data_IF_914668734210
#
_entry.id   IF_914668734210
#
_cell.length_a   1.000
_cell.length_b   1.000
_cell.length_c   1.000
_cell.angle_alpha   90.00
_cell.angle_beta   90.00
_cell.angle_gamma   90.00
#
_symmetry.space_group_name_H-M   'P 1'
#
loop_
_entity.id
_entity.type
_entity.pdbx_description
1 polymer ?
#
# COMPACT_ATOMS: atom_id res chain seq x y z
N UNK A 1 0.21 20.12 -3.71
CA UNK A 1 0.07 19.58 -2.19
C UNK A 1 -0.80 18.89 -1.53
N UNK A 2 -0.50 17.77 -1.53
CA UNK A 2 -1.70 16.96 -0.63
C UNK A 2 -1.59 17.50 0.50
N UNK A 3 -2.65 17.77 1.16
CA UNK A 3 -2.95 18.72 2.38
C UNK A 3 -2.25 17.73 3.57
N UNK A 4 -1.22 18.19 4.19
CA UNK A 4 -0.31 17.59 4.94
C UNK A 4 -1.32 17.28 6.25
N UNK A 5 -2.24 17.65 6.66
CA UNK A 5 -3.41 17.73 6.92
C UNK A 5 -4.21 15.56 6.80
N UNK A 6 -4.58 15.94 5.32
CA UNK A 6 -5.02 14.69 4.74
C UNK A 6 -4.20 13.59 5.27
N UNK A 7 -2.74 13.83 5.11
CA UNK A 7 -1.82 12.71 4.75
C UNK A 7 -1.70 12.33 6.63
N UNK A 8 -1.49 12.98 7.18
CA UNK A 8 -2.02 12.94 9.07
C UNK A 8 -2.55 12.50 9.57
N UNK A 9 -4.11 12.46 8.89
CA UNK A 9 -4.91 11.72 9.33
C UNK A 9 -5.28 10.22 8.58
N UNK A 10 -4.53 9.89 7.72
CA UNK A 10 -4.41 8.81 6.50
C UNK A 10 -2.93 8.32 6.68
N UNK A 11 -2.82 7.98 8.02
CA UNK A 11 -0.92 7.05 8.07
C UNK A 11 -0.85 6.50 7.14
N UNK A 12 -1.65 4.98 6.81
CA UNK A 12 -1.46 3.98 5.71
C UNK A 12 -0.98 4.57 4.59
N UNK A 13 -1.98 5.44 4.10
CA UNK A 13 -1.38 6.06 2.66
C UNK A 13 -0.16 7.23 2.93
N UNK A 14 0.03 7.71 3.96
CA UNK A 14 1.08 9.07 4.25
C UNK A 14 2.52 7.72 4.15
N UNK A 15 2.55 6.81 5.07
CA UNK A 15 3.12 6.36 5.28
C UNK A 15 4.14 5.30 3.71
N UNK A 16 2.61 4.30 3.23
CA UNK A 16 3.18 3.91 1.67
C UNK A 16 3.57 4.60 1.01
N UNK A 17 3.11 6.03 1.05
CA UNK A 17 4.17 6.90 0.06
C UNK A 17 5.45 7.00 0.10
N UNK A 18 5.29 7.23 1.06
CA UNK A 18 7.33 8.02 1.72
C UNK A 18 8.17 6.52 1.73
N UNK A 19 7.02 5.13 2.06
CA UNK A 19 8.04 4.21 1.77
C UNK A 19 8.23 4.00 0.11
N UNK A 20 7.51 4.36 -0.67
CA UNK A 20 7.54 4.10 -2.09
C UNK A 20 8.87 5.13 -2.74
N UNK A 21 8.65 6.30 -2.52
CA UNK A 21 9.24 7.31 -2.63
C UNK A 21 10.89 6.93 -2.54
N UNK A 22 11.22 6.51 -1.25
CA UNK A 22 12.23 5.93 -0.65
C UNK A 22 12.81 4.85 -0.88
N UNK A 23 12.00 3.81 -1.78
CA UNK A 23 12.42 2.38 -2.23
C UNK A 23 12.72 3.27 -3.63
N UNK A 24 11.77 3.97 -4.35
CA UNK A 24 12.79 4.10 -5.99
C UNK A 24 13.86 5.20 -5.71
N UNK A 25 14.15 5.76 -4.71
CA UNK A 25 15.47 6.18 -4.45
C UNK A 25 16.67 5.25 -3.50
N UNK A 26 16.40 4.09 -3.72
CA UNK A 26 17.39 3.25 -3.23
C UNK A 26 17.54 3.40 -1.65
N UNK A 27 16.60 4.02 -1.05
CA UNK A 27 17.12 4.26 0.11
C UNK A 27 15.90 3.46 1.18
N UNK A 28 16.85 1.63 0.94
CA UNK A 28 15.85 0.41 1.18
C UNK A 28 15.52 0.38 2.85
N UNK A 29 16.41 0.59 3.24
CA UNK A 29 16.15 0.70 4.37
C UNK A 29 15.33 1.58 5.22
N UNK A 30 15.20 2.85 4.77
CA UNK A 30 14.15 4.10 4.90
C UNK A 30 12.77 3.61 4.75
N UNK A 31 12.99 3.26 3.35
CA UNK A 31 11.73 2.40 2.47
C UNK A 31 10.78 1.41 3.61
N UNK A 32 11.90 0.52 3.89
CA UNK A 32 11.69 -0.94 5.17
C UNK A 32 10.54 0.01 6.31
N UNK A 33 11.49 1.01 7.23
CA UNK A 33 10.89 1.72 7.69
C UNK A 33 9.53 2.13 7.72
N UNK A 34 9.44 3.02 6.44
CA UNK A 34 7.83 3.72 6.00
C UNK A 34 6.88 2.61 5.85
N UNK A 35 7.22 1.39 5.37
CA UNK A 35 6.58 0.51 5.00
C UNK A 35 5.80 -0.40 5.96
N UNK A 36 6.64 -0.48 7.23
CA UNK A 36 6.34 -0.63 8.71
C UNK A 36 4.81 -0.03 9.18
N UNK A 37 5.48 1.15 9.17
CA UNK A 37 4.94 2.02 9.80
C UNK A 37 3.02 1.94 8.90
N UNK A 38 3.02 1.66 7.62
CA UNK A 38 1.88 1.95 7.38
C UNK A 38 1.48 0.52 7.15
N UNK A 39 1.89 -1.07 7.57
CA UNK A 39 1.84 -2.14 8.02
C UNK A 39 0.90 -2.09 9.32
N UNK A 40 1.03 -1.08 9.99
CA UNK A 40 0.72 -1.29 11.28
C UNK A 40 -1.23 -0.69 11.54
N UNK A 41 -1.35 0.31 10.53
CA UNK A 41 -2.40 1.13 10.17
C UNK A 41 -3.27 -0.03 9.12
N UNK A 42 -2.81 -1.19 8.59
CA UNK A 42 -3.74 -2.74 7.64
C UNK A 42 -3.35 -2.00 6.56
N UNK A 43 -1.94 -1.38 5.70
CA UNK A 43 -1.78 -1.39 4.50
C UNK A 43 -1.34 -2.32 3.72
N UNK A 44 -2.62 -2.67 2.88
CA UNK A 44 -1.64 -4.11 2.31
C UNK A 44 -1.21 -4.05 1.05
N UNK A 45 -0.81 -2.95 0.61
CA UNK A 45 -0.13 -2.90 0.02
C UNK A 45 1.87 -2.41 0.29
N UNK A 46 2.00 -2.01 1.28
CA UNK A 46 3.02 -1.88 2.38
C UNK A 46 3.17 -3.06 2.83
N UNK A 47 2.24 -4.15 3.36
CA UNK A 47 2.35 -5.50 3.70
C UNK A 47 3.32 -6.38 2.29
N UNK A 48 2.54 -6.17 1.20
CA UNK A 48 3.25 -6.82 0.13
C UNK A 48 4.70 -6.32 0.25
N UNK A 49 5.02 -5.08 0.09
CA UNK A 49 6.21 -4.48 -0.56
C UNK A 49 7.30 -5.01 0.79
N UNK A 50 6.46 -5.44 2.04
CA UNK A 50 7.91 -5.78 2.97
C UNK A 50 7.80 -7.12 3.09
N UNK A 51 7.14 -8.29 2.38
CA UNK A 51 6.85 -8.99 1.82
C UNK A 51 8.23 -9.92 0.56
N UNK A 52 8.14 -8.83 -0.65
CA UNK A 52 8.63 -8.87 -1.66
C UNK A 52 10.27 -8.27 -1.22
N UNK A 53 10.36 -7.54 -0.04
CA UNK A 53 11.74 -7.08 0.09
C UNK A 53 12.50 -8.23 1.30
N UNK A 54 11.87 -8.72 2.23
CA UNK A 54 12.22 -9.70 2.83
C UNK A 54 12.66 -11.06 1.82
N UNK A 55 11.40 -11.21 0.74
CA UNK A 55 12.05 -12.49 0.05
C UNK A 55 13.25 -12.50 -1.07
N UNK A 56 13.17 -10.97 -1.27
CA UNK A 56 14.60 -10.34 -2.63
C UNK A 56 16.07 -10.22 -1.64
N UNK A 57 15.70 -10.15 -0.26
CA UNK A 57 16.77 -9.39 0.60
C UNK A 57 16.90 -7.92 0.15
N UNK A 58 16.43 -7.07 -0.14
CA UNK A 58 16.35 -5.67 -0.85
C UNK A 58 16.29 -5.11 0.82
N UNK A 59 17.69 -4.23 1.32
CA UNK A 59 17.95 -3.25 1.94
C UNK A 59 18.15 -4.10 3.56
N UNK A 60 18.46 -5.46 3.72
CA UNK A 60 18.29 -6.75 4.16
C UNK A 60 19.01 -8.20 3.66
N UNK A 61 19.72 -8.55 4.25
CA UNK A 61 19.52 -10.46 3.52
C UNK A 61 18.43 -10.43 3.51
N UNK A 62 18.28 -11.58 2.77
CA UNK A 62 16.99 -12.65 2.17
C UNK A 62 16.55 -12.82 3.68
N UNK A 63 15.14 -12.81 3.57
CA UNK A 63 14.50 -14.14 4.47
C UNK A 63 13.14 -14.55 3.78
N UNK A 64 12.86 -15.43 3.47
CA UNK A 64 12.12 -15.98 2.71
C UNK A 64 11.23 -16.02 3.31
N UNK A 65 11.29 -17.06 4.67
CA UNK A 65 10.27 -17.52 5.76
C UNK A 65 9.29 -15.76 5.94
N UNK A 66 10.22 -15.27 6.31
CA UNK A 66 9.57 -13.63 6.78
C UNK A 66 8.79 -13.41 5.68
N UNK A 67 9.23 -13.57 4.37
CA UNK A 67 8.50 -12.77 3.23
C UNK A 67 7.35 -13.34 2.95
N UNK A 68 7.03 -14.75 2.98
CA UNK A 68 5.77 -15.89 3.04
C UNK A 68 4.43 -14.58 3.91
N UNK A 69 5.42 -14.72 5.47
CA UNK A 69 4.35 -14.20 6.85
C UNK A 69 3.76 -13.04 6.36
N UNK A 70 4.85 -11.86 5.84
CA UNK A 70 4.27 -10.83 5.13
C UNK A 70 3.27 -10.54 3.94
N UNK A 71 3.43 -11.84 3.11
CA UNK A 71 2.81 -11.95 2.01
C UNK A 71 1.27 -12.42 2.67
N UNK A 72 1.37 -13.46 3.51
CA UNK A 72 -0.13 -14.10 4.14
C UNK A 72 -0.79 -12.81 4.91
N UNK A 73 -0.31 -11.79 5.47
CA UNK A 73 -0.63 -10.79 6.20
C UNK A 73 -1.38 -9.66 4.94
N UNK A 74 -0.63 -9.50 3.77
CA UNK A 74 -1.07 -8.59 3.02
C UNK A 74 -2.08 -9.70 2.31
N UNK A 75 -2.48 -11.10 2.19
CA UNK A 75 -3.50 -11.70 1.45
C UNK A 75 -4.90 -11.73 2.54
N UNK A 76 -4.71 -11.57 3.69
CA UNK A 76 -6.13 -11.39 4.76
C UNK A 76 -7.40 -11.15 3.85
N UNK A 77 -7.36 -10.03 2.60
CA UNK A 77 -8.73 -9.36 2.25
C UNK A 77 -8.70 -10.29 0.80
N UNK A 78 -8.02 -10.95 0.74
CA UNK A 78 -8.42 -11.80 -0.56
C UNK A 78 -8.36 -10.78 -1.74
N UNK A 79 -7.57 -9.93 -1.46
CA UNK A 79 -7.14 -9.20 -2.95
C UNK A 79 -6.43 -10.69 -4.38
N UNK A 80 -6.85 -10.59 -4.88
CA UNK A 80 -6.31 -11.45 -6.12
C UNK A 80 -4.12 -11.19 -6.13
N UNK A 81 -3.99 -10.08 -6.39
CA UNK A 81 -2.44 -9.94 -6.36
C UNK A 81 -1.98 -10.80 -5.37
N UNK A 82 -1.82 -10.47 -4.18
CA UNK A 82 -1.56 -10.82 -2.84
C UNK A 82 -1.75 -11.95 -2.47
N UNK A 83 -2.88 -12.91 -2.73
CA UNK A 83 -3.10 -14.21 -2.78
C UNK A 83 -1.97 -14.77 -3.39
N UNK A 84 -2.00 -14.59 -4.85
CA UNK A 84 -1.27 -15.11 -5.61
C UNK A 84 0.00 -14.88 -5.36
N UNK A 85 0.50 -13.85 -4.61
CA UNK A 85 1.69 -13.91 -4.44
C UNK A 85 2.29 -14.47 -2.96
N UNK A 86 1.07 -14.42 -1.74
CA UNK A 86 1.48 -15.66 -0.62
C UNK A 86 1.72 -16.93 -1.61
N UNK A 87 0.81 -17.59 -2.13
CA UNK A 87 0.66 -18.93 -2.67
C UNK A 87 2.11 -19.20 -3.47
N UNK A 88 2.99 -18.43 -4.33
CA UNK A 88 3.41 -18.45 -5.27
C UNK A 88 5.06 -18.82 -4.00
N UNK A 89 4.75 -17.80 -3.05
CA UNK A 89 6.02 -17.99 -1.84
C UNK A 89 5.83 -19.01 -1.29
N UNK A 90 4.71 -19.33 -0.88
CA UNK A 90 4.49 -20.75 0.02
C UNK A 90 5.02 -22.05 -1.19
N UNK A 91 4.64 -22.08 -2.00
CA UNK A 91 5.18 -23.04 -3.16
C UNK A 91 6.79 -23.24 -3.13
N UNK A 92 7.27 -22.11 -3.35
CA UNK A 92 8.96 -22.28 -3.35
C UNK A 92 9.88 -22.20 -2.09
N UNK A 93 9.00 -22.41 -0.66
CA UNK A 93 9.63 -22.51 0.45
C UNK A 93 9.99 -23.91 0.42
N UNK A 94 11.21 -24.62 1.33
CA UNK A 94 11.41 -25.91 1.76
C UNK A 94 10.65 -26.04 2.78
N UNK A 95 10.67 -27.40 3.85
CA UNK A 95 9.82 -27.67 4.38
C UNK A 95 10.66 -26.97 5.78
N UNK A 96 11.28 -27.06 6.00
CA UNK A 96 12.23 -25.83 7.34
C UNK A 96 11.48 -24.74 7.21
N UNK A 97 11.84 -24.01 6.10
CA UNK A 97 11.30 -22.72 5.94
C UNK A 97 9.88 -22.55 6.57
N UNK A 98 9.02 -23.02 5.86
CA UNK A 98 7.59 -23.32 6.40
C UNK A 98 7.41 -23.26 7.44
N UNK A 99 8.09 -24.59 8.77
CA UNK A 99 7.80 -24.61 9.80
C UNK A 99 8.17 -23.00 10.68
N UNK A 100 9.01 -22.63 9.96
CA UNK A 100 9.76 -21.24 10.46
C UNK A 100 9.14 -20.26 10.29
N UNK A 101 7.81 -20.09 9.30
CA UNK A 101 6.86 -18.84 8.84
C UNK A 101 5.63 -19.40 9.61
N UNK A 102 5.28 -20.58 9.68
CA UNK A 102 3.91 -20.69 10.75
C UNK A 102 4.55 -20.77 12.11
N UNK A 103 5.90 -20.84 12.74
CA UNK A 103 6.15 -20.86 13.89
C UNK A 103 5.81 -18.64 13.84
N UNK A 104 6.54 -18.04 12.79
CA UNK A 104 6.09 -16.74 13.38
C UNK A 104 5.11 -16.12 12.91
N UNK A 105 4.71 -16.67 11.67
CA UNK A 105 3.44 -16.16 11.07
C UNK A 105 2.08 -15.62 12.40
N UNK A 106 1.92 -16.27 13.07
CA UNK A 106 0.88 -16.12 14.59
C UNK A 106 0.89 -14.80 14.91
N UNK A 107 2.37 -14.17 15.56
CA UNK A 107 2.64 -13.08 15.75
C UNK A 107 2.56 -12.04 15.10
N UNK A 108 2.87 -12.04 13.86
CA UNK A 108 2.73 -11.14 13.07
C UNK A 108 1.43 -11.43 12.52
N UNK A 109 0.29 -11.46 12.10
CA UNK A 109 -1.32 -11.57 12.06
C UNK A 109 -1.42 -11.09 12.93
N UNK A 110 -0.89 -11.86 14.35
CA UNK A 110 -1.92 -10.74 15.66
C UNK A 110 -1.26 -9.18 15.61
N UNK A 111 -0.58 -8.66 14.96
CA UNK A 111 0.26 -7.26 15.05
C UNK A 111 -0.63 -6.21 13.95
N UNK A 112 0.14 -7.41 13.04
CA UNK A 112 -0.72 -6.17 11.93
C UNK A 112 -1.46 -6.57 10.75
N UNK A 113 -2.22 -8.11 11.22
CA UNK A 113 -3.75 -8.42 10.43
C UNK A 113 -4.92 -7.51 11.02
N UNK A 114 -6.05 -7.65 10.15
CA UNK A 114 -6.68 -6.78 9.79
C UNK A 114 -8.10 -6.16 11.33
N UNK A 115 -7.81 -7.50 12.28
CA UNK A 115 -8.36 -7.41 13.54
C UNK A 115 -7.51 -6.04 14.32
N UNK A 116 -5.85 -5.89 14.20
CA UNK A 116 -5.68 -5.16 14.99
C UNK A 116 -5.50 -3.78 14.42
N UNK A 117 -4.84 -3.74 12.83
CA UNK A 117 -4.22 -2.89 12.41
C UNK A 117 -5.63 -1.90 11.82
N UNK A 118 -6.68 -2.37 11.35
CA UNK A 118 -8.03 -1.70 11.08
C UNK A 118 -8.39 -0.83 12.31
N UNK A 119 -8.51 -1.21 13.74
CA UNK A 119 -9.01 -1.10 15.15
C UNK A 119 -7.72 0.36 15.15
N UNK A 120 -6.64 0.33 15.67
CA UNK A 120 -5.69 1.24 15.27
C UNK A 120 -5.96 2.57 13.94
N UNK A 121 -6.00 2.29 12.88
CA UNK A 121 -6.62 3.05 11.74
C UNK A 121 -8.05 3.94 12.41
N UNK A 122 -8.68 3.09 12.82
CA UNK A 122 -10.13 3.41 12.93
C UNK A 122 -9.89 4.49 13.90
N UNK A 123 -9.25 4.18 15.18
CA UNK A 123 -9.24 5.46 16.28
C UNK A 123 -8.43 6.70 15.89
N UNK A 124 -7.36 6.42 14.83
CA UNK A 124 -6.84 7.71 14.07
C UNK A 124 -7.90 8.30 13.44
N UNK A 125 -8.40 8.09 12.15
CA UNK A 125 -9.87 8.42 11.65
C UNK A 125 -10.76 9.29 12.41
N UNK A 126 -10.99 8.72 13.62
CA UNK A 126 -12.00 9.30 14.17
C UNK A 126 -11.38 10.20 15.03
N UNK A 127 -10.18 10.25 15.54
CA UNK A 127 -9.99 11.30 16.03
C UNK A 127 -9.28 12.83 15.52
N UNK A 128 -8.83 12.35 14.07
CA UNK A 128 -8.58 13.28 13.22
C UNK A 128 -10.20 14.13 12.71
N UNK A 129 -11.09 12.94 12.15
CA UNK A 129 -12.61 13.73 12.19
C UNK A 129 -13.06 14.33 13.41
N UNK A 130 -12.67 14.33 14.43
CA UNK A 130 -13.14 15.72 15.99
C UNK A 130 -12.59 16.93 15.64
N UNK A 131 -11.16 16.67 15.51
CA UNK A 131 -10.05 18.21 15.11
C UNK A 131 -10.82 18.39 13.77
N UNK A 132 -11.18 17.93 13.25
CA UNK A 132 -11.75 18.66 11.76
C UNK A 132 -13.02 18.78 11.84
N UNK A 133 -14.12 18.69 12.76
CA UNK A 133 -15.40 18.99 12.81
C UNK A 133 -15.14 20.35 13.78
N UNK A 134 -14.38 20.70 14.39
CA UNK A 134 -14.26 21.59 15.47
C UNK A 134 -13.43 23.16 14.40
N UNK A 135 -13.33 22.81 12.92
CA UNK A 135 -12.88 23.95 12.42
C UNK A 135 -14.41 23.55 10.75
N UNK A 136 -14.61 25.40 10.93
CA UNK A 136 -15.56 24.86 9.79
C UNK A 136 -15.28 24.37 8.56
N UNK A 137 -15.55 23.31 7.63
CA UNK A 137 -14.80 22.43 6.40
C UNK A 137 -15.25 23.67 5.50
N UNK A 138 -13.98 24.38 4.58
CA UNK A 138 -14.04 24.79 3.79
C UNK A 138 -14.23 23.92 2.21
N UNK A 139 -15.62 23.91 2.21
CA UNK A 139 -16.21 23.21 1.18
C UNK A 139 -15.96 23.67 -0.29
N UNK A 140 -15.89 24.64 -0.34
CA UNK A 140 -15.38 25.94 -1.72
C UNK A 140 -14.25 25.74 -2.18
N UNK A 141 -13.06 25.16 -1.36
CA UNK A 141 -11.91 24.84 -2.14
C UNK A 141 -11.37 23.54 -2.74
N UNK A 142 -10.54 23.81 -3.07
CA UNK A 142 -9.64 22.45 -3.76
C UNK A 142 -8.56 21.97 -3.24
N UNK A 143 -8.48 20.51 -2.85
CA UNK A 143 -7.25 19.89 -2.20
C UNK A 143 -7.17 18.72 -3.08
N UNK A 144 -5.51 19.03 -2.86
CA UNK A 144 -4.78 17.98 -3.73
C UNK A 144 -4.66 17.01 -2.51
N UNK A 145 -4.80 15.36 -2.98
CA UNK A 145 -5.03 14.43 -2.82
C UNK A 145 -3.80 13.41 -3.01
N UNK A 146 -2.98 12.71 -2.58
CA UNK A 146 -1.90 11.72 -2.92
C UNK A 146 -3.31 10.49 -3.56
N UNK A 147 -2.80 10.27 -4.75
CA UNK A 147 -3.71 9.00 -5.61
C UNK A 147 -3.34 8.13 -5.27
N UNK A 148 -3.60 6.51 -5.55
CA UNK A 148 -2.46 5.14 -5.51
C UNK A 148 -0.95 5.46 -6.84
N UNK A 149 0.13 5.05 -6.09
CA UNK A 149 1.29 5.10 -7.55
C UNK A 149 1.82 6.57 -7.19
N UNK A 150 1.49 7.52 -6.08
CA UNK A 150 1.98 8.55 -6.08
C UNK A 150 1.42 9.98 -7.08
N UNK A 151 0.47 9.35 -7.61
CA UNK A 151 0.43 10.34 -8.69
C UNK A 151 -0.72 11.22 -7.78
N UNK A 152 -0.55 12.74 -7.84
CA UNK A 152 -1.33 13.92 -7.37
C UNK A 152 -3.12 14.10 -8.11
N UNK A 153 -4.04 13.91 -7.27
CA UNK A 153 -5.23 14.08 -8.02
C UNK A 153 -5.88 15.32 -7.34
N UNK A 154 -6.30 15.98 -7.79
CA UNK A 154 -7.07 17.49 -7.04
C UNK A 154 -8.42 16.89 -6.81
N UNK A 155 -8.94 17.57 -5.66
CA UNK A 155 -10.26 16.95 -5.33
C UNK A 155 -10.49 18.05 -5.16
N UNK A 156 -11.96 18.28 -5.26
CA UNK A 156 -13.17 19.70 -4.56
C UNK A 156 -13.28 18.96 -3.27
N UNK A 157 -13.10 20.56 -1.95
CA UNK A 157 -13.60 20.55 -1.06
C UNK A 157 -14.60 19.70 -0.66
N UNK A 158 -15.64 19.85 -1.71
CA UNK A 158 -16.90 18.86 -1.35
C UNK A 158 -16.39 17.55 -1.24
N UNK A 159 -15.24 16.82 -1.83
CA UNK A 159 -15.16 15.62 -2.11
C UNK A 159 -14.41 15.25 -1.19
N UNK A 160 -13.23 15.40 -0.71
CA UNK A 160 -12.08 15.78 0.38
C UNK A 160 -13.04 15.71 1.65
N UNK A 161 -13.63 16.46 1.95
CA UNK A 161 -14.73 16.02 3.01
C UNK A 161 -15.81 15.05 2.89
N UNK A 162 -16.23 14.17 1.87
CA UNK A 162 -16.89 12.99 2.09
C UNK A 162 -16.42 11.93 2.99
N UNK A 163 -17.90 11.43 3.37
CA UNK A 163 -17.85 10.36 4.72
C UNK A 163 -16.56 9.39 4.31
N UNK A 164 -16.56 8.79 3.24
CA UNK A 164 -15.92 7.74 2.65
C UNK A 164 -14.32 7.39 2.85
N UNK A 165 -13.49 8.78 3.22
CA UNK A 165 -12.23 9.13 3.68
C UNK A 165 -12.12 9.58 5.13
N UNK A 166 -13.25 9.57 5.88
CA UNK A 166 -13.28 10.12 7.36
C UNK A 166 -14.05 9.38 8.17
N UNK A 167 -14.96 8.45 8.12
CA UNK A 167 -15.90 7.31 8.49
C UNK A 167 -15.18 6.46 8.18
N UNK A 168 -14.86 5.56 9.66
CA UNK A 168 -13.72 3.97 9.26
C UNK A 168 -14.55 3.20 8.23
N UNK A 169 -16.08 2.40 8.56
CA UNK A 169 -16.25 1.55 8.10
C UNK A 169 -16.26 2.01 6.48
N UNK A 170 -16.47 3.17 6.08
CA UNK A 170 -16.68 3.93 4.69
C UNK A 170 -15.29 3.69 3.98
N UNK A 171 -14.29 4.33 4.83
CA UNK A 171 -12.76 4.14 4.35
C UNK A 171 -12.45 2.63 3.80
N UNK A 172 -12.49 1.63 4.96
CA UNK A 172 -11.97 0.65 4.42
C UNK A 172 -12.80 -0.25 3.38
N UNK A 173 -14.55 0.38 2.90
CA UNK A 173 -14.95 -0.48 1.92
C UNK A 173 -14.33 0.41 0.75
N UNK A 174 -14.28 1.74 0.51
CA UNK A 174 -13.83 2.17 -0.65
C UNK A 174 -12.05 2.20 -0.62
N UNK A 175 -11.18 1.75 0.44
CA UNK A 175 -10.14 1.04 -0.01
C UNK A 175 -10.10 -0.66 0.15
N UNK A 176 -11.08 -1.12 -0.19
CA UNK A 176 -11.26 -2.59 -0.15
C UNK A 176 -11.82 -2.28 -1.98
N UNK A 177 -13.07 -1.81 -1.93
CA UNK A 177 -12.83 -1.25 -3.24
C UNK A 177 -11.85 -1.16 -4.33
N UNK A 178 -11.39 -0.48 -4.33
CA UNK A 178 -9.50 0.12 -4.92
C UNK A 178 -9.14 -1.03 -5.46
N UNK A 179 -9.30 -1.78 -4.34
CA UNK A 179 -7.76 -2.92 -4.25
C UNK A 179 -8.35 -4.23 -5.28
N UNK A 180 -9.48 -4.60 -5.08
CA UNK A 180 -10.10 -5.43 -5.50
C UNK A 180 -10.55 -5.63 -6.69
N UNK A 181 -10.57 -4.35 -7.16
CA UNK A 181 -11.04 -4.54 -8.85
C UNK A 181 -9.67 -2.78 -9.20
N UNK A 182 -8.15 -2.92 -9.29
CA UNK A 182 -7.21 -2.68 -9.82
C UNK A 182 -7.81 -1.41 -10.91
N UNK A 183 -7.80 -0.18 -11.13
CA UNK A 183 -7.96 0.24 -12.54
C UNK A 183 -7.01 -0.38 -13.27
N UNK A 184 -7.30 -1.23 -14.24
CA UNK A 184 -6.13 -1.38 -15.31
C UNK A 184 -5.87 -0.32 -16.44
N UNK A 185 -5.02 -0.07 -16.31
CA UNK A 185 -4.62 0.74 -17.00
C UNK A 185 -4.06 0.02 -18.61
N UNK A 186 -5.48 0.21 -19.20
CA UNK A 186 -4.81 -0.78 -20.74
C UNK A 186 -3.55 0.31 -21.17
N UNK A 187 -2.37 -0.13 -21.21
CA UNK A 187 -1.60 0.38 -22.54
C UNK A 187 -2.00 -0.18 -23.61
N UNK A 188 -2.46 0.95 -24.80
CA UNK A 188 -2.37 0.49 -26.32
C UNK A 188 -1.38 0.25 -26.25
N UNK A 189 -0.27 -0.95 -26.64
CA UNK A 189 0.76 -0.76 -27.41
C UNK A 189 0.33 -0.35 -29.12
N UNK A 190 0.17 0.47 -30.09
CA UNK A 190 0.63 0.98 -30.72
C UNK A 190 0.70 -0.20 -31.72
N UNK A 191 0.71 -0.59 -33.49
CA UNK A 191 1.51 -1.07 -33.99
C UNK A 191 2.65 -0.35 -34.11
N UNK A 192 3.63 -1.48 -34.12
CA UNK A 192 5.16 -1.47 -34.37
C UNK A 192 5.19 -1.16 -35.48
N UNK A 193 5.40 0.06 -35.87
CA UNK A 193 6.54 0.95 -36.73
C UNK A 193 7.77 0.17 -36.96
N UNK A 194 8.18 -0.66 -38.07
CA UNK A 194 9.21 -1.23 -38.67
C UNK A 194 10.22 -0.21 -38.89
N UNK A 195 10.85 -0.01 -37.69
CA UNK A 195 12.33 1.03 -38.35
C UNK A 195 12.81 0.13 -39.80
N UNK A 196 12.86 0.91 -40.63
CA UNK A 196 13.84 0.30 -41.55
C UNK A 196 15.15 0.63 -41.40
N UNK A 197 15.66 -0.60 -41.28
CA UNK A 197 17.36 -0.49 -41.08
C UNK A 197 17.68 0.59 -42.50
N UNK A 198 18.72 1.39 -41.91
CA UNK A 198 19.48 2.53 -42.61
C UNK A 198 20.20 1.86 -43.80
N UNK A 199 19.70 2.79 -44.82
CA UNK A 199 20.44 2.40 -46.11
C UNK A 199 22.18 3.18 -45.43
N UNK A 200 23.27 2.04 -45.81
CA UNK A 200 24.26 2.04 -46.32
C UNK A 200 24.47 3.29 -47.33
N UNK A 201 25.09 4.44 -47.34
CA UNK A 201 25.43 5.25 -48.40
C UNK A 201 27.03 5.09 -48.34
N UNK A 202 27.08 5.07 -50.19
CA UNK A 202 28.40 4.65 -50.69
C UNK A 202 29.81 5.28 -50.27
#
# INVERSE_FOLDING_TARGET
MASESFLNAHPDMKFRTEGFLAYQDGRFAEARKYFLQAAEFSDKPAQAMLAEMAWKGVGQPPDRPMGYVWADVAAERGYRQFVVLRERYWSELDAAERDRAIEEGSAYMQRYGDASAQYRLAKHLQRARRLMIGGRPRKDVDVWVPGPYGLRTQIRGHDFYATKFWEPKQYFAWVDAVWKDPPVERVEVGPLEGVEAGRERP
#
